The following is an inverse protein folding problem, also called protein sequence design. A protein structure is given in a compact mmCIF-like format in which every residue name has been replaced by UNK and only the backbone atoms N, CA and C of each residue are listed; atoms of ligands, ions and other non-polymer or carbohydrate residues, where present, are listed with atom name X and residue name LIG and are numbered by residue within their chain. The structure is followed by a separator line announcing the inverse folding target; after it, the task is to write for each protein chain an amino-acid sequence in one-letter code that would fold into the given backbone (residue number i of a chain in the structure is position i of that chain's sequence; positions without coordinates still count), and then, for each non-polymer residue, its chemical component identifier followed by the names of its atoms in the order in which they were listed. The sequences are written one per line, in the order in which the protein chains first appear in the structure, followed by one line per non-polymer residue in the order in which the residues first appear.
data_IF_832218725141
#
_entry.id   IF_832218725141
#
_cell.length_a   1.000
_cell.length_b   1.000
_cell.length_c   1.000
_cell.angle_alpha   90.00
_cell.angle_beta   90.00
_cell.angle_gamma   90.00
#
_symmetry.space_group_name_H-M   'P 1'
#
loop_
_entity.id
_entity.type
_entity.pdbx_description
1 polymer ?
#
# COMPACT_ATOMS: atom_id res chain seq x y z
N UNK A 1 -10.02 -13.26 -60.67
CA UNK A 1 -10.86 -14.09 -60.21
C UNK A 1 -11.22 -15.78 -60.09
N UNK A 2 -11.38 -15.77 -58.73
CA UNK A 2 -11.56 -17.12 -58.78
C UNK A 2 -11.65 -17.25 -56.89
N UNK A 3 -12.95 -17.53 -56.68
CA UNK A 3 -13.72 -18.28 -55.96
C UNK A 3 -13.33 -19.02 -54.01
N UNK A 4 -13.87 -19.18 -53.08
CA UNK A 4 -14.04 -19.74 -51.83
C UNK A 4 -12.90 -18.85 -50.84
N UNK A 5 -13.40 -19.15 -49.61
CA UNK A 5 -14.47 -19.72 -48.95
C UNK A 5 -15.74 -18.63 -48.35
N UNK A 6 -17.08 -18.88 -47.52
CA UNK A 6 -18.02 -19.15 -46.74
C UNK A 6 -17.52 -19.58 -45.35
N UNK A 7 -18.25 -19.09 -44.70
CA UNK A 7 -19.16 -18.99 -43.14
C UNK A 7 -19.41 -17.72 -42.05
N UNK A 8 -20.45 -17.79 -41.91
CA UNK A 8 -21.51 -18.04 -41.20
C UNK A 8 -21.88 -17.77 -39.97
N UNK A 9 -22.60 -17.06 -39.13
CA UNK A 9 -22.94 -15.99 -38.06
C UNK A 9 -23.88 -17.82 -37.79
N UNK A 10 -23.46 -18.11 -36.45
CA UNK A 10 -24.70 -18.16 -35.11
C UNK A 10 -24.94 -17.84 -33.89
N UNK A 11 -25.98 -17.26 -32.82
CA UNK A 11 -26.09 -16.89 -31.82
C UNK A 11 -26.48 -18.30 -31.26
N UNK A 12 -26.27 -18.89 -30.02
CA UNK A 12 -27.10 -19.54 -29.33
C UNK A 12 -27.00 -19.45 -27.80
N UNK A 13 -28.04 -19.02 -27.09
CA UNK A 13 -28.18 -19.40 -25.23
C UNK A 13 -28.50 -20.01 -25.85
N UNK A 14 -28.17 -20.79 -23.87
CA UNK A 14 -28.38 -21.71 -23.21
C UNK A 14 -27.91 -22.16 -21.92
N UNK A 15 -28.42 -21.31 -20.85
CA UNK A 15 -28.44 -21.58 -19.50
C UNK A 15 -27.31 -22.69 -18.69
N UNK A 16 -26.21 -22.57 -17.92
CA UNK A 16 -26.43 -23.41 -16.24
C UNK A 16 -26.90 -24.71 -16.33
N UNK A 17 -25.85 -25.29 -14.99
CA UNK A 17 -24.69 -24.62 -14.03
C UNK A 17 -24.02 -25.79 -13.81
N UNK A 18 -22.65 -25.36 -13.08
CA UNK A 18 -22.05 -25.89 -11.95
C UNK A 18 -20.90 -24.99 -10.64
N UNK A 19 -21.20 -25.20 -9.96
CA UNK A 19 -20.55 -24.84 -8.56
C UNK A 19 -19.40 -24.98 -8.57
N UNK A 20 -18.60 -23.72 -8.64
CA UNK A 20 -16.85 -24.31 -7.74
C UNK A 20 -16.64 -22.71 -6.74
N UNK A 21 -16.42 -23.10 -5.39
CA UNK A 21 -15.90 -22.38 -4.52
C UNK A 21 -14.97 -22.13 -4.39
N UNK A 22 -13.86 -20.87 -4.54
CA UNK A 22 -13.02 -20.80 -3.79
C UNK A 22 -12.58 -19.80 -3.53
N UNK A 23 -11.76 -18.71 -2.57
CA UNK A 23 -11.66 -17.29 -1.81
C UNK A 23 -9.96 -17.17 -2.62
N UNK A 24 -10.00 -15.88 -3.43
CA UNK A 24 -8.86 -15.14 -3.96
C UNK A 24 -9.00 -13.74 -3.15
N UNK A 25 -8.05 -13.45 -2.08
CA UNK A 25 -7.89 -11.94 -1.99
C UNK A 25 -6.36 -11.77 -2.39
N UNK A 26 -6.19 -12.28 -3.88
CA UNK A 26 -4.96 -11.45 -4.55
C UNK A 26 -5.41 -10.06 -4.97
N UNK A 27 -4.62 -9.38 -4.16
CA UNK A 27 -4.00 -7.78 -5.03
C UNK A 27 -3.42 -7.94 -5.87
N UNK A 28 -4.06 -7.53 -7.18
CA UNK A 28 -3.79 -7.42 -8.48
C UNK A 28 -3.38 -5.95 -8.80
N UNK A 29 -2.35 -5.48 -8.97
CA UNK A 29 -1.65 -4.58 -9.72
C UNK A 29 -2.15 -3.91 -11.18
N UNK A 30 -2.82 -3.87 -11.96
CA UNK A 30 -3.03 -3.29 -12.88
C UNK A 30 -3.23 -2.23 -13.25
N UNK A 31 -2.62 -0.80 -12.85
CA UNK A 31 -3.11 0.37 -13.19
C UNK A 31 -2.49 1.24 -14.43
N UNK A 32 -3.01 0.43 -15.86
CA UNK A 32 -2.68 0.81 -16.84
C UNK A 32 -3.75 2.34 -17.46
N UNK A 33 -2.67 3.14 -17.42
CA UNK A 33 -3.07 4.65 -17.23
C UNK A 33 -3.35 5.24 -18.87
N UNK A 34 -4.68 5.31 -19.04
CA UNK A 34 -4.48 5.85 -20.80
C UNK A 34 -4.84 7.38 -20.49
N UNK A 35 -3.69 7.88 -20.93
CA UNK A 35 -3.97 9.44 -20.61
C UNK A 35 -4.81 9.70 -21.76
N UNK A 36 -5.75 10.60 -21.69
CA UNK A 36 -6.60 11.43 -22.08
C UNK A 36 -6.00 12.55 -22.78
N UNK A 37 -6.10 12.79 -23.89
CA UNK A 37 -5.65 13.77 -24.88
C UNK A 37 -6.25 14.87 -24.59
N UNK A 38 -5.56 16.13 -24.26
CA UNK A 38 -6.02 17.76 -24.24
C UNK A 38 -6.16 18.27 -25.31
N UNK A 39 -7.09 18.55 -25.41
CA UNK A 39 -7.61 19.29 -26.77
C UNK A 39 -6.71 20.35 -26.35
N UNK A 40 -5.90 21.31 -27.25
CA UNK A 40 -5.01 22.38 -26.85
C UNK A 40 -6.17 24.04 -27.64
N UNK A 41 -6.13 24.91 -27.86
CA UNK A 41 -6.68 25.91 -28.00
C UNK A 41 -6.83 26.14 -29.62
N UNK A 42 -7.70 27.01 -29.95
CA UNK A 42 -8.34 27.17 -31.49
C UNK A 42 -8.87 26.26 -32.43
N UNK A 43 -10.28 26.02 -31.83
CA UNK A 43 -11.01 25.78 -33.35
C UNK A 43 -12.89 26.34 -33.09
N UNK A 44 -13.82 26.61 -33.65
CA UNK A 44 -15.11 27.23 -33.92
C UNK A 44 -15.62 26.46 -34.56
N UNK A 45 -16.63 25.85 -33.54
CA UNK A 45 -17.86 25.02 -33.27
C UNK A 45 -18.06 24.31 -31.67
N UNK A 46 -18.68 25.17 -30.68
CA UNK A 46 -19.23 24.44 -29.60
C UNK A 46 -20.71 24.92 -29.65
N UNK A 47 -21.28 24.88 -29.67
CA UNK A 47 -23.03 25.18 -29.75
C UNK A 47 -23.82 25.19 -28.31
N UNK A 48 -24.24 25.83 -28.01
CA UNK A 48 -25.38 25.44 -26.82
C UNK A 48 -26.88 25.60 -27.94
N UNK A 49 -27.56 24.35 -27.49
CA UNK A 49 -29.14 23.72 -27.57
C UNK A 49 -29.06 22.64 -26.60
N UNK A 50 -30.32 22.27 -26.11
CA UNK A 50 -31.43 23.23 -26.04
C UNK A 50 -32.28 22.61 -25.29
N UNK A 51 -33.33 23.22 -24.27
CA UNK A 51 -34.15 22.92 -23.02
C UNK A 51 -35.32 21.92 -24.02
N UNK A 52 -36.10 20.42 -23.37
CA UNK A 52 -37.50 20.87 -23.25
C UNK A 52 -37.97 20.06 -21.97
N UNK A 53 -38.92 20.24 -21.20
CA UNK A 53 -39.22 19.40 -20.06
C UNK A 53 -40.97 18.88 -20.47
N UNK A 54 -41.24 17.47 -19.31
CA UNK A 54 -42.97 17.62 -19.28
C UNK A 54 -43.04 16.16 -18.04
N UNK A 55 -43.92 17.19 -17.29
CA UNK A 55 -44.29 16.69 -16.00
C UNK A 55 -45.11 15.51 -15.95
N UNK A 56 -45.73 14.30 -15.36
CA UNK A 56 -47.12 14.64 -14.55
C UNK A 56 -47.21 13.82 -13.22
N UNK A 57 -47.97 13.66 -12.58
CA UNK A 57 -48.60 13.46 -11.36
C UNK A 57 -49.86 12.38 -11.46
N UNK A 58 -50.56 11.68 -10.65
CA UNK A 58 -50.37 10.94 -9.43
C UNK A 58 -50.69 9.24 -8.94
N UNK A 59 -51.03 8.75 -8.07
CA UNK A 59 -51.42 8.92 -6.31
C UNK A 59 -50.56 7.74 -6.19
N UNK A 60 -50.21 7.70 -4.61
CA UNK A 60 -51.01 7.56 -2.95
C UNK A 60 -52.04 6.64 -2.61
N UNK A 61 -51.88 6.54 -1.15
CA UNK A 61 -52.91 6.08 -0.33
C UNK A 61 -52.96 3.91 -0.32
N UNK A 62 -52.62 3.64 0.13
CA UNK A 62 -53.20 3.27 1.79
C UNK A 62 -54.52 1.86 1.46
N UNK A 63 -54.57 0.65 2.06
CA UNK A 63 -54.11 0.24 4.06
C UNK A 63 -53.72 -0.88 4.20
N UNK A 64 -53.64 -1.25 5.38
CA UNK A 64 -53.43 -2.16 6.28
C UNK A 64 -53.65 -3.96 6.18
N UNK A 65 -53.26 -4.69 7.23
CA UNK A 65 -53.83 -5.94 8.25
C UNK A 65 -53.31 -6.90 6.76
N UNK A 66 -53.78 -8.29 7.77
CA UNK A 66 -53.85 -8.35 9.27
C UNK A 66 -52.27 -10.56 9.21
N UNK A 67 -52.35 -10.56 10.37
CA UNK A 67 -52.39 -11.95 11.23
C UNK A 67 -51.20 -13.39 11.03
N UNK A 68 -51.25 -14.00 12.22
CA UNK A 68 -50.48 -14.83 12.68
C UNK A 68 -49.38 -16.01 11.75
N UNK A 69 -48.29 -16.63 12.22
CA UNK A 69 -47.68 -17.76 11.57
C UNK A 69 -46.96 -18.01 12.14
N UNK A 70 -46.86 -18.43 13.68
CA UNK A 70 -45.81 -19.06 14.23
C UNK A 70 -45.16 -20.79 14.18
N UNK A 71 -43.67 -21.21 14.23
CA UNK A 71 -43.19 -21.85 14.27
C UNK A 71 -41.10 -22.21 15.18
N UNK A 72 -41.11 -22.31 15.90
CA UNK A 72 -39.45 -22.36 16.19
C UNK A 72 -39.46 -23.52 15.29
N UNK A 73 -37.86 -23.36 15.04
CA UNK A 73 -36.86 -24.00 14.33
C UNK A 73 -35.34 -23.96 15.26
N UNK A 74 -34.96 -24.09 16.33
CA UNK A 74 -33.98 -24.09 17.14
C UNK A 74 -32.17 -24.31 16.40
N UNK A 75 -31.77 -23.16 16.31
CA UNK A 75 -30.47 -23.12 15.44
C UNK A 75 -29.57 -23.01 16.80
N UNK A 76 -28.53 -23.86 16.77
CA UNK A 76 -27.43 -24.18 17.84
C UNK A 76 -26.71 -23.29 17.59
N UNK A 77 -26.12 -22.67 18.90
CA UNK A 77 -24.93 -21.56 19.03
C UNK A 77 -23.88 -22.02 19.55
N UNK A 78 -22.77 -22.57 17.79
CA UNK A 78 -21.78 -22.50 17.99
C UNK A 78 -20.85 -21.16 18.58
N UNK A 79 -20.66 -21.21 19.77
CA UNK A 79 -19.81 -20.34 20.85
C UNK A 79 -18.53 -20.83 21.13
N UNK A 80 -18.01 -20.89 19.70
CA UNK A 80 -16.46 -21.44 19.61
C UNK A 80 -15.66 -20.07 20.00
N UNK A 81 -15.99 -18.98 20.25
CA UNK A 81 -14.99 -17.54 20.30
C UNK A 81 -14.54 -18.39 22.10
N UNK A 82 -12.82 -18.88 21.90
CA UNK A 82 -12.48 -19.23 22.89
C UNK A 82 -11.11 -18.68 23.19
N UNK A 83 -10.70 -17.56 23.23
CA UNK A 83 -9.32 -17.30 23.91
C UNK A 83 -8.29 -17.29 23.25
N UNK A 84 -8.16 -15.97 22.58
CA UNK A 84 -7.42 -15.21 22.20
C UNK A 84 -7.22 -14.14 23.24
N UNK A 85 -6.43 -13.99 24.22
CA UNK A 85 -6.59 -13.29 25.15
C UNK A 85 -5.54 -11.82 24.99
N UNK A 86 -7.54 -10.84 25.41
CA UNK A 86 -6.72 -9.23 24.97
C UNK A 86 -5.89 -8.91 25.96
N UNK A 87 -4.35 -9.03 25.83
CA UNK A 87 -3.43 -8.27 26.27
C UNK A 87 -3.75 -7.21 26.24
N UNK A 88 -4.10 -6.13 27.05
CA UNK A 88 -3.72 -4.88 26.30
C UNK A 88 -2.67 -4.31 25.61
N UNK A 89 -2.37 -4.28 24.53
CA UNK A 89 -1.64 -3.91 23.40
C UNK A 89 -0.62 -2.30 23.70
N UNK A 90 -0.57 -2.54 25.45
CA UNK A 90 0.26 -0.82 25.62
C UNK A 90 1.51 -0.75 24.95
N UNK A 91 1.12 0.12 23.68
CA UNK A 91 2.41 0.77 23.33
C UNK A 91 3.81 0.74 24.11
N UNK A 92 5.14 0.65 23.59
CA UNK A 92 6.54 0.62 24.03
C UNK A 92 6.68 2.18 24.71
N UNK A 93 7.39 2.36 26.05
CA UNK A 93 7.68 3.70 26.55
C UNK A 93 8.79 4.74 25.44
N UNK A 94 9.30 3.63 24.90
CA UNK A 94 10.29 4.63 23.78
C UNK A 94 10.41 3.94 22.82
N UNK A 95 10.87 3.92 21.70
CA UNK A 95 11.25 3.56 20.30
C UNK A 95 12.35 2.40 20.27
N UNK A 96 13.73 2.65 21.37
CA UNK A 96 14.43 1.81 21.16
C UNK A 96 14.06 1.13 23.04
N UNK A 97 12.77 0.74 23.40
CA UNK A 97 12.18 -0.09 24.69
C UNK A 97 12.85 -1.50 24.47
N UNK A 98 12.69 -2.30 22.63
CA UNK A 98 12.98 -3.37 23.06
C UNK A 98 14.15 -3.83 22.37
N UNK A 99 14.24 -5.41 22.98
CA UNK A 99 15.76 -5.59 22.83
C UNK A 99 15.37 -6.38 21.46
N UNK A 100 16.18 -5.99 20.22
CA UNK A 100 16.50 -6.03 18.80
C UNK A 100 17.96 -7.23 18.87
N UNK A 101 18.02 -8.40 18.38
CA UNK A 101 19.02 -9.19 18.21
C UNK A 101 19.45 -9.55 17.12
N UNK A 102 18.73 -8.35 15.99
CA UNK A 102 18.99 -8.56 14.72
C UNK A 102 20.59 -7.80 14.16
N UNK A 103 20.99 -8.15 13.18
CA UNK A 103 21.91 -7.95 12.61
C UNK A 103 21.86 -6.87 11.48
N UNK A 104 22.77 -5.91 11.27
CA UNK A 104 22.61 -4.81 9.73
C UNK A 104 22.25 -5.77 8.20
N UNK A 105 23.22 -7.32 8.54
CA UNK A 105 23.47 -8.15 7.62
C UNK A 105 23.24 -9.45 7.90
N UNK A 106 22.34 -10.46 7.43
CA UNK A 106 22.42 -11.42 7.49
C UNK A 106 21.53 -12.33 6.42
N UNK A 107 21.66 -13.85 6.64
CA UNK A 107 21.26 -14.62 5.62
C UNK A 107 19.60 -14.76 5.94
N UNK A 108 18.91 -15.28 4.90
CA UNK A 108 17.38 -15.62 4.65
C UNK A 108 17.51 -16.74 5.31
N UNK A 109 16.59 -16.59 6.52
CA UNK A 109 16.70 -17.97 7.45
C UNK A 109 18.03 -18.30 8.38
N UNK A 110 18.43 -17.21 9.00
CA UNK A 110 20.07 -17.26 9.85
C UNK A 110 19.26 -17.21 11.31
N UNK A 111 17.65 -16.87 11.86
CA UNK A 111 17.83 -16.48 12.78
C UNK A 111 16.47 -17.29 13.16
N UNK A 112 15.93 -18.52 13.83
CA UNK A 112 14.91 -19.57 14.26
C UNK A 112 14.20 -18.23 14.72
N UNK A 113 13.89 -16.96 15.14
CA UNK A 113 12.44 -16.23 15.39
C UNK A 113 11.81 -15.28 13.88
N UNK A 114 12.32 -15.20 12.87
CA UNK A 114 11.81 -15.14 11.93
C UNK A 114 11.50 -16.02 10.71
N UNK A 115 10.22 -15.99 10.57
CA UNK A 115 9.19 -17.24 9.85
C UNK A 115 9.58 -17.44 8.54
N UNK A 116 10.40 -16.90 7.42
CA UNK A 116 11.02 -17.03 6.82
C UNK A 116 12.15 -17.50 7.08
N UNK A 117 12.16 -18.84 6.43
CA UNK A 117 12.94 -19.75 6.53
C UNK A 117 13.62 -20.06 4.96
N UNK A 118 14.73 -20.25 4.41
CA UNK A 118 15.66 -20.65 3.13
C UNK A 118 14.76 -21.74 2.46
N UNK A 119 14.13 -22.50 3.16
CA UNK A 119 12.83 -23.41 2.94
C UNK A 119 12.17 -22.91 1.97
N UNK A 120 11.56 -22.13 2.74
CA UNK A 120 9.79 -21.26 2.51
C UNK A 120 10.41 -20.60 1.39
N UNK A 121 11.24 -19.77 1.50
CA UNK A 121 11.45 -18.42 0.50
C UNK A 121 12.32 -19.07 -0.88
N UNK A 122 12.65 -20.97 -0.80
CA UNK A 122 12.64 -21.40 -2.37
C UNK A 122 11.19 -22.19 -2.89
N UNK A 123 10.96 -22.63 -1.80
CA UNK A 123 8.88 -23.24 -1.93
C UNK A 123 8.27 -21.67 -3.00
N UNK A 124 8.61 -20.46 -2.09
CA UNK A 124 8.02 -19.53 -3.03
C UNK A 124 8.57 -19.28 -4.10
N UNK A 125 9.45 -20.02 -4.47
CA UNK A 125 10.27 -19.94 -5.87
C UNK A 125 11.50 -18.63 -6.20
N UNK A 126 11.56 -18.04 -4.73
CA UNK A 126 12.85 -17.30 -5.11
C UNK A 126 14.01 -17.77 -5.12
N UNK A 127 14.78 -17.22 -5.23
CA UNK A 127 16.58 -18.09 -6.49
C UNK A 127 17.48 -17.63 -5.62
N UNK A 128 17.45 -16.37 -4.82
CA UNK A 128 18.39 -16.07 -4.03
C UNK A 128 17.70 -14.44 -2.80
N UNK A 129 18.51 -14.24 -1.95
CA UNK A 129 17.91 -12.78 -0.88
C UNK A 129 19.26 -13.36 -0.07
N UNK A 130 19.02 -12.19 0.80
CA UNK A 130 19.56 -11.29 2.14
C UNK A 130 18.70 -10.96 3.06
N UNK A 131 19.20 -10.85 4.50
CA UNK A 131 18.08 -10.06 5.46
C UNK A 131 18.89 -9.06 6.15
N UNK A 132 17.99 -7.81 6.03
CA UNK A 132 18.41 -6.86 6.55
C UNK A 132 17.61 -5.82 8.25
N UNK A 133 18.55 -5.62 9.19
CA UNK A 133 17.94 -5.79 10.25
C UNK A 133 17.04 -6.81 10.36
N UNK A 134 16.68 -8.43 10.10
CA UNK A 134 16.05 -8.88 9.90
C UNK A 134 15.12 -9.25 9.24
N UNK A 135 14.55 -7.95 8.25
CA UNK A 135 13.70 -8.12 6.93
C UNK A 135 14.39 -8.63 5.80
N UNK A 136 13.61 -9.47 5.23
CA UNK A 136 13.86 -10.04 4.12
C UNK A 136 14.14 -9.58 2.56
N UNK A 137 14.92 -9.28 2.01
CA UNK A 137 14.70 -9.29 0.47
C UNK A 137 14.23 -10.38 -0.25
N UNK A 138 14.18 -10.64 -1.18
CA UNK A 138 13.71 -12.26 -1.68
C UNK A 138 13.51 -11.71 -2.93
N UNK A 139 14.32 -12.70 -3.60
CA UNK A 139 14.50 -12.19 -5.40
C UNK A 139 14.25 -13.34 -6.26
N UNK A 140 13.56 -12.99 -7.42
CA UNK A 140 13.61 -14.19 -8.52
C UNK A 140 15.07 -14.27 -9.37
N UNK A 141 15.56 -14.70 -9.96
CA UNK A 141 16.15 -15.08 -10.60
C UNK A 141 17.08 -14.20 -11.82
N UNK A 142 15.54 -13.25 -12.35
CA UNK A 142 15.97 -12.46 -13.34
C UNK A 142 16.14 -11.07 -12.74
N UNK A 143 15.96 -10.98 -11.79
CA UNK A 143 16.49 -9.87 -10.64
C UNK A 143 17.57 -9.38 -10.80
N UNK A 144 18.59 -8.12 -11.13
CA UNK A 144 19.34 -7.74 -11.11
C UNK A 144 20.40 -7.76 -9.68
N UNK A 145 21.78 -8.29 -9.59
CA UNK A 145 22.16 -8.14 -7.83
C UNK A 145 21.96 -6.90 -7.69
N UNK A 146 22.35 -5.48 -8.40
CA UNK A 146 22.63 -4.40 -7.97
C UNK A 146 21.22 -3.75 -7.55
N UNK A 147 19.96 -4.42 -8.41
CA UNK A 147 18.58 -3.64 -7.99
C UNK A 147 18.61 -4.49 -6.49
N UNK A 148 18.56 -5.29 -5.89
CA UNK A 148 18.87 -6.19 -5.02
C UNK A 148 19.53 -5.27 -4.36
N UNK A 149 20.75 -5.11 -4.28
CA UNK A 149 21.72 -4.36 -3.53
C UNK A 149 21.07 -2.58 -3.02
N UNK A 150 20.43 -1.81 -4.08
CA UNK A 150 19.66 -0.86 -3.92
C UNK A 150 18.23 -1.07 -3.29
N UNK A 151 17.52 -2.18 -3.15
CA UNK A 151 16.25 -2.53 -2.25
C UNK A 151 16.91 -2.48 -0.21
N UNK A 152 18.30 -3.26 -0.41
CA UNK A 152 18.84 -3.59 0.91
C UNK A 152 19.24 -1.83 1.36
N UNK A 153 20.05 -1.25 0.80
CA UNK A 153 20.34 0.26 1.25
C UNK A 153 19.06 1.05 1.61
N UNK A 154 18.15 0.88 0.87
CA UNK A 154 16.96 1.69 1.59
C UNK A 154 16.43 1.16 2.54
N UNK A 155 16.19 -0.03 2.32
CA UNK A 155 15.79 -0.99 3.93
C UNK A 155 16.71 -0.53 5.37
N UNK A 156 17.68 -0.15 5.18
CA UNK A 156 18.52 0.00 5.90
C UNK A 156 18.47 1.64 6.66
N UNK A 157 18.62 2.40 5.41
CA UNK A 157 18.07 3.96 5.95
C UNK A 157 17.07 4.24 6.48
N UNK A 158 15.77 3.50 5.81
CA UNK A 158 14.42 3.73 6.46
C UNK A 158 14.32 2.99 7.81
N UNK A 159 15.05 2.10 8.78
CA UNK A 159 15.23 1.45 9.64
C UNK A 159 16.19 1.95 10.90
N UNK A 160 17.33 2.67 10.13
CA UNK A 160 18.26 3.22 10.53
C UNK A 160 18.54 4.23 9.91
N UNK A 161 18.12 5.38 10.11
CA UNK A 161 17.74 6.49 9.51
C UNK A 161 18.86 7.91 10.02
N UNK A 162 19.93 8.06 10.89
CA UNK A 162 20.74 8.37 11.60
C UNK A 162 22.05 7.26 11.01
N UNK A 163 22.21 6.50 10.15
CA UNK A 163 23.16 5.17 10.57
C UNK A 163 24.38 5.26 11.34
N UNK A 164 23.82 4.47 12.14
CA UNK A 164 25.08 4.77 13.05
C UNK A 164 25.33 2.77 13.31
N UNK A 165 24.48 2.28 12.51
CA UNK A 165 24.65 0.47 12.66
C UNK A 165 23.16 -0.03 13.48
N UNK A 166 22.25 1.16 14.10
CA UNK A 166 21.29 0.76 15.11
C UNK A 166 19.92 1.26 14.49
N UNK A 167 18.86 0.12 14.77
CA UNK A 167 17.50 0.35 14.35
C UNK A 167 16.84 1.84 15.55
N UNK A 168 16.63 2.73 14.81
CA UNK A 168 15.81 4.03 15.26
C UNK A 168 14.38 3.88 16.46
N UNK A 169 13.93 2.34 15.70
CA UNK A 169 12.34 1.95 16.51
C UNK A 169 13.26 0.39 16.57
N UNK A 170 14.04 -0.15 17.20
CA UNK A 170 14.18 -1.47 17.56
C UNK A 170 12.82 -2.40 17.81
N UNK A 171 11.80 -1.62 18.63
CA UNK A 171 10.35 -2.13 18.81
C UNK A 171 9.68 -2.38 17.43
N UNK A 172 9.68 -1.62 16.21
CA UNK A 172 9.22 -1.72 15.08
C UNK A 172 10.33 -3.58 14.21
N UNK A 173 11.48 -2.83 14.48
CA UNK A 173 12.25 -3.49 13.68
C UNK A 173 12.09 -5.28 14.16
N UNK A 174 11.98 -5.36 15.70
CA UNK A 174 11.75 -6.60 16.29
C UNK A 174 10.58 -7.28 16.20
N UNK A 175 9.19 -6.26 15.80
CA UNK A 175 8.08 -7.27 15.01
C UNK A 175 8.77 -7.48 13.66
N UNK A 176 8.86 -7.02 12.82
CA UNK A 176 8.79 -6.89 11.35
C UNK A 176 9.84 -8.55 11.32
N UNK A 177 10.94 -8.38 12.51
CA UNK A 177 11.86 -9.63 11.97
C UNK A 177 11.22 -11.04 12.63
N UNK A 178 10.44 -10.87 13.48
CA UNK A 178 9.87 -11.50 13.77
C UNK A 178 8.44 -12.25 12.97
N UNK A 179 8.14 -11.51 12.43
CA UNK A 179 7.03 -11.93 11.35
C UNK A 179 7.26 -12.09 10.26
N UNK A 180 8.54 -12.15 9.90
CA UNK A 180 9.06 -12.88 8.79
C UNK A 180 8.95 -11.85 7.56
N UNK A 181 8.95 -10.28 8.04
CA UNK A 181 8.61 -9.00 7.03
C UNK A 181 9.74 -9.39 5.75
N UNK A 182 9.01 -9.10 4.36
CA UNK A 182 9.82 -9.30 3.10
C UNK A 182 9.62 -7.81 2.30
N UNK A 183 10.73 -8.66 1.49
CA UNK A 183 10.66 -7.28 -0.35
C UNK A 183 10.50 -8.52 -1.02
N UNK A 184 8.99 -8.57 -2.01
CA UNK A 184 9.61 -9.62 -3.09
C UNK A 184 10.17 -8.78 -4.07
N UNK A 185 11.07 -9.21 -4.87
CA UNK A 185 11.47 -8.76 -5.90
C UNK A 185 11.73 -9.56 -6.94
N UNK A 186 11.08 -9.00 -8.34
CA UNK A 186 10.64 -9.60 -9.45
C UNK A 186 11.11 -8.58 -10.83
N UNK A 187 11.34 -9.17 -11.76
CA UNK A 187 11.60 -8.61 -13.21
C UNK A 187 10.97 -9.20 -14.04
N UNK A 188 9.77 -8.27 -14.79
CA UNK A 188 8.94 -8.91 -15.57
C UNK A 188 9.60 -8.35 -17.09
N UNK A 189 10.48 -8.49 -17.60
CA UNK A 189 11.32 -8.13 -18.82
C UNK A 189 9.96 -8.90 -19.91
N UNK A 190 10.54 -8.99 -20.95
CA UNK A 190 10.30 -8.97 -22.44
C UNK A 190 10.90 -10.71 -22.49
N UNK A 191 10.71 -11.26 -22.86
CA UNK A 191 11.58 -13.28 -22.31
C UNK A 191 11.43 -13.42 -21.03
N UNK A 192 11.04 -12.49 -19.85
CA UNK A 192 11.26 -13.20 -18.48
C UNK A 192 10.48 -14.27 -17.97
N UNK A 193 10.37 -15.25 -17.77
CA UNK A 193 8.66 -16.27 -17.21
C UNK A 193 8.84 -15.99 -15.59
N UNK A 194 8.51 -14.99 -14.77
CA UNK A 194 8.21 -14.79 -13.61
C UNK A 194 7.40 -15.24 -13.09
N UNK A 195 7.58 -16.67 -12.16
CA UNK A 195 6.42 -17.54 -11.13
C UNK A 195 7.15 -17.56 -9.79
N UNK A 196 5.98 -16.52 -8.91
CA UNK A 196 6.54 -16.60 -7.46
C UNK A 196 4.87 -16.89 -6.85
N UNK A 197 5.12 -18.25 -6.01
CA UNK A 197 4.46 -18.99 -5.03
C UNK A 197 4.00 -18.40 -3.85
N UNK A 198 2.84 -17.54 -3.57
CA UNK A 198 2.86 -17.17 -2.37
C UNK A 198 2.43 -17.62 -1.01
N UNK A 199 1.88 -19.09 -1.47
CA UNK A 199 1.02 -20.19 -0.09
C UNK A 199 2.06 -20.26 0.79
N UNK A 200 3.87 -20.28 0.72
CA UNK A 200 4.41 -21.14 1.81
C UNK A 200 4.65 -19.78 2.50
N UNK A 201 4.59 -18.62 2.24
CA UNK A 201 4.87 -17.47 3.31
C UNK A 201 3.62 -17.18 3.71
N UNK A 202 2.39 -17.16 3.03
CA UNK A 202 0.79 -17.72 3.76
C UNK A 202 1.12 -18.13 4.92
N UNK A 203 1.39 -19.33 4.63
CA UNK A 203 1.28 -21.07 5.64
C UNK A 203 2.00 -20.46 6.52
N UNK A 204 2.96 -19.19 6.53
CA UNK A 204 3.60 -19.35 8.31
C UNK A 204 3.58 -17.96 8.81
N UNK A 205 2.33 -17.19 8.05
CA UNK A 205 1.93 -16.01 8.73
C UNK A 205 2.60 -14.94 8.39
N UNK A 206 3.74 -15.10 7.28
CA UNK A 206 4.61 -13.71 6.88
C UNK A 206 3.78 -12.72 5.88
N UNK A 207 4.41 -11.41 6.17
CA UNK A 207 4.03 -10.41 5.31
C UNK A 207 4.73 -9.45 4.52
N UNK A 208 4.87 -9.07 3.48
CA UNK A 208 5.71 -8.51 2.39
C UNK A 208 4.90 -7.52 1.91
N UNK A 209 5.51 -6.46 0.77
CA UNK A 209 5.00 -5.71 -0.85
C UNK A 209 6.15 -6.40 -1.84
N UNK A 210 5.55 -6.26 -3.24
CA UNK A 210 6.12 -6.50 -4.30
C UNK A 210 6.84 -5.50 -4.68
N UNK A 211 8.15 -5.55 -5.22
CA UNK A 211 9.02 -4.46 -6.05
C UNK A 211 9.94 -5.10 -7.42
N UNK A 212 9.44 -4.40 -8.04
CA UNK A 212 9.73 -4.05 -9.81
C UNK A 212 11.22 -3.60 -9.79
N UNK A 213 12.44 -4.81 -10.25
CA UNK A 213 13.09 -4.61 -10.46
C UNK A 213 13.79 -3.17 -11.58
N UNK A 214 12.53 -2.59 -12.92
CA UNK A 214 12.66 -1.42 -13.17
C UNK A 214 12.17 -0.01 -12.56
N UNK A 215 11.54 -0.59 -10.97
CA UNK A 215 10.65 0.84 -10.09
C UNK A 215 11.65 0.97 -9.40
N UNK A 216 12.37 0.25 -9.03
CA UNK A 216 13.84 0.17 -8.01
C UNK A 216 14.49 1.48 -8.77
N UNK A 217 14.96 2.45 -8.52
CA UNK A 217 15.45 3.48 -8.88
C UNK A 217 16.28 4.81 -8.25
N UNK A 218 17.43 5.12 -8.53
CA UNK A 218 17.84 6.55 -7.56
C UNK A 218 16.86 7.78 -7.74
N UNK A 219 16.08 7.57 -6.61
CA UNK A 219 14.78 8.88 -6.55
C UNK A 219 14.88 9.41 -8.15
N UNK A 220 14.14 10.67 -7.95
CA UNK A 220 14.17 11.63 -9.08
C UNK A 220 15.42 11.84 -9.92
N UNK A 221 16.54 11.12 -9.98
CA UNK A 221 18.00 11.40 -10.32
C UNK A 221 18.09 11.58 -11.81
N UNK A 222 17.20 10.91 -12.38
CA UNK A 222 16.82 11.34 -14.19
C UNK A 222 15.77 12.11 -14.24
N UNK A 223 15.38 12.78 -13.25
CA UNK A 223 14.40 14.56 -13.04
C UNK A 223 13.32 13.76 -13.57
N UNK A 224 12.58 12.52 -13.52
CA UNK A 224 11.05 12.23 -13.99
C UNK A 224 10.56 10.96 -13.48
N UNK A 225 11.82 9.55 -13.26
CA UNK A 225 11.03 8.27 -12.71
C UNK A 225 11.22 8.76 -11.34
N UNK A 226 10.46 7.75 -10.74
CA UNK A 226 10.26 6.96 -9.24
C UNK A 226 10.52 6.13 -8.41
N UNK A 227 11.22 6.65 -7.70
CA UNK A 227 12.22 5.60 -6.82
C UNK A 227 11.13 4.04 -6.01
N UNK A 228 10.08 3.65 -6.41
CA UNK A 228 9.25 2.48 -6.09
C UNK A 228 9.77 2.16 -4.48
N UNK A 229 11.45 1.54 -4.37
CA UNK A 229 11.44 1.04 -3.47
C UNK A 229 11.38 1.65 -2.05
N UNK A 230 11.42 3.19 -2.36
CA UNK A 230 10.74 4.18 -0.89
C UNK A 230 9.64 3.80 -0.55
N UNK A 231 8.81 3.92 -1.43
CA UNK A 231 7.53 3.73 -1.33
C UNK A 231 6.84 1.97 -0.78
N UNK A 232 7.41 0.85 -1.94
CA UNK A 232 7.03 -0.33 -1.15
C UNK A 232 7.92 -0.61 -0.07
N UNK A 233 8.76 -0.48 0.44
CA UNK A 233 9.75 -1.22 1.56
C UNK A 233 9.19 -0.20 2.88
N UNK A 234 8.67 1.05 2.65
CA UNK A 234 7.70 1.75 3.41
C UNK A 234 6.53 1.56 3.83
N UNK A 235 5.88 0.73 3.52
CA UNK A 235 4.53 0.38 3.26
C UNK A 235 4.99 -0.68 4.18
N UNK A 236 5.57 -1.83 3.77
CA UNK A 236 5.73 -3.16 4.79
C UNK A 236 6.41 -2.67 6.27
N UNK A 237 7.09 -1.52 6.29
CA UNK A 237 7.38 -0.68 7.84
C UNK A 237 6.35 -0.46 8.81
N UNK A 238 5.16 0.41 7.72
CA UNK A 238 4.26 1.14 8.56
C UNK A 238 3.19 -0.18 8.96
N UNK A 239 2.95 -0.80 8.01
CA UNK A 239 1.60 -1.66 8.16
C UNK A 239 1.84 -2.99 8.91
N UNK A 240 3.26 -3.66 9.04
CA UNK A 240 3.45 -4.97 9.48
C UNK A 240 4.47 -4.37 10.97
N UNK A 241 5.03 -3.35 10.79
CA UNK A 241 5.40 -2.40 12.06
C UNK A 241 4.70 -1.55 12.91
N UNK A 242 4.88 -0.41 12.52
CA UNK A 242 3.95 0.58 13.14
C UNK A 242 2.72 0.66 13.43
N UNK A 243 2.07 -0.17 12.64
CA UNK A 243 0.65 -0.43 13.06
C UNK A 243 0.31 -1.84 13.86
N UNK A 244 1.55 -2.27 14.05
CA UNK A 244 1.47 -3.54 15.13
C UNK A 244 2.14 -3.16 16.29
N UNK A 245 3.01 -2.02 16.58
CA UNK A 245 3.50 -1.87 17.92
C UNK A 245 3.12 -0.51 18.33
N UNK A 246 2.12 0.22 17.36
CA UNK A 246 1.38 1.40 17.85
C UNK A 246 0.12 1.58 17.67
N UNK A 247 -0.55 0.33 17.49
CA UNK A 247 -2.44 0.31 17.12
C UNK A 247 -2.84 1.59 17.30
N UNK A 248 -3.14 1.99 19.01
CA UNK A 248 -3.88 3.14 19.06
C UNK A 248 -3.47 4.59 18.44
N UNK A 249 -2.10 4.77 17.85
CA UNK A 249 -1.97 5.60 16.84
C UNK A 249 -1.61 5.24 15.40
N UNK A 250 -0.96 4.32 15.19
CA UNK A 250 -0.69 3.94 13.51
C UNK A 250 -1.89 2.66 13.11
N UNK A 251 -2.69 2.08 13.99
CA UNK A 251 -3.26 1.20 13.66
C UNK A 251 -4.01 1.48 12.05
N UNK A 252 -3.55 0.34 11.30
CA UNK A 252 -4.03 0.32 10.34
C UNK A 252 -5.13 -0.80 10.38
N UNK A 253 -6.80 -0.70 9.78
CA UNK A 253 -7.79 -1.46 9.13
C UNK A 253 -8.87 -0.84 8.67
N UNK A 254 -9.72 -1.74 8.04
CA UNK A 254 -11.19 -0.72 7.35
C UNK A 254 -11.98 -0.34 8.75
N UNK A 255 -12.01 -0.93 9.79
CA UNK A 255 -12.42 -0.41 11.32
C UNK A 255 -11.15 0.68 12.29
N UNK A 256 -10.55 0.97 11.48
CA UNK A 256 -9.59 1.70 12.33
C UNK A 256 -10.05 3.28 12.68
N UNK A 257 -10.16 3.63 14.33
CA UNK A 257 -10.01 4.42 14.68
C UNK A 257 -8.44 5.11 15.46
N UNK A 258 -7.52 4.80 14.85
CA UNK A 258 -6.25 4.84 15.08
C UNK A 258 -5.94 6.83 15.05
N UNK A 259 -5.15 7.69 15.77
CA UNK A 259 -4.74 8.46 15.17
C UNK A 259 -4.33 9.08 13.69
N UNK A 260 -3.60 8.26 13.00
CA UNK A 260 -3.72 8.05 11.62
C UNK A 260 -4.94 8.53 11.06
N UNK A 261 -5.80 6.95 11.52
CA UNK A 261 -7.34 7.52 10.49
C UNK A 261 -8.04 8.77 10.66
N UNK A 262 -7.92 8.99 11.70
CA UNK A 262 -8.81 10.23 12.20
C UNK A 262 -8.06 11.46 11.37
N UNK A 263 -6.37 11.81 11.43
CA UNK A 263 -6.02 12.44 10.42
C UNK A 263 -6.33 12.34 8.93
N UNK A 264 -6.47 11.48 8.69
CA UNK A 264 -6.28 10.93 7.06
C UNK A 264 -8.23 11.32 6.99
N UNK A 265 -9.32 10.54 7.64
CA UNK A 265 -10.56 11.59 7.45
C UNK A 265 -11.02 13.01 7.48
N UNK A 266 -9.71 13.44 8.05
CA UNK A 266 -9.81 14.93 7.90
C UNK A 266 -9.38 15.37 6.50
N UNK A 267 -8.60 14.53 6.06
CA UNK A 267 -7.68 14.94 4.81
C UNK A 267 -8.61 14.37 3.55
N UNK A 268 -9.62 13.65 3.41
CA UNK A 268 -10.26 13.63 2.83
C UNK A 268 -11.32 14.26 2.54
N UNK A 269 -11.95 15.11 3.34
CA UNK A 269 -12.99 15.90 3.41
C UNK A 269 -13.68 15.43 4.01
N UNK A 270 -13.56 14.25 4.86
CA UNK A 270 -14.71 13.69 6.02
C UNK A 270 -14.13 12.40 6.04
N UNK A 271 -15.42 12.30 7.16
CA UNK A 271 -15.03 10.42 7.83
C UNK A 271 -15.82 9.30 6.39
N UNK A 272 -15.28 8.31 5.95
CA UNK A 272 -15.56 7.23 4.95
C UNK A 272 -15.25 5.77 5.63
N UNK A 273 -16.26 4.83 5.07
CA UNK A 273 -16.01 3.62 5.87
C UNK A 273 -16.19 2.85 4.28
N UNK A 274 -15.74 2.20 4.38
CA UNK A 274 -16.33 1.03 2.89
C UNK A 274 -16.39 -0.36 3.58
N UNK A 275 -17.72 -1.60 3.26
CA UNK A 275 -17.62 -2.86 3.68
C UNK A 275 -17.73 -3.45 2.21
N UNK A 276 -17.53 -3.13 1.21
CA UNK A 276 -17.93 -3.79 0.23
C UNK A 276 -16.85 -4.15 -0.66
N UNK A 277 -16.22 -5.19 -1.58
CA UNK A 277 -15.17 -5.96 -2.14
C UNK A 277 -14.85 -4.52 -3.52
N UNK A 278 -15.77 -3.61 -3.95
CA UNK A 278 -15.22 -2.02 -4.27
C UNK A 278 -15.87 -1.10 -3.78
N UNK A 279 -15.31 0.55 -3.63
CA UNK A 279 -15.22 1.49 -2.59
C UNK A 279 -15.17 2.56 -3.55
N UNK A 280 -16.68 2.95 -3.41
CA UNK A 280 -17.22 3.97 -4.21
C UNK A 280 -16.80 4.98 -3.12
N UNK A 281 -15.74 5.61 -3.37
CA UNK A 281 -14.79 6.61 -2.44
C UNK A 281 -14.96 8.42 -2.86
N UNK A 282 -15.81 8.94 -2.62
CA UNK A 282 -16.25 10.26 -2.64
C UNK A 282 -15.40 11.70 -1.97
N UNK A 283 -14.86 12.14 -3.39
CA UNK A 283 -13.76 13.65 -2.22
C UNK A 283 -14.56 14.65 -3.02
N UNK A 284 -14.63 15.62 -1.92
CA UNK A 284 -15.27 16.82 -2.42
C UNK A 284 -13.97 17.82 -2.97
N UNK A 285 -13.05 17.42 -3.30
CA UNK A 285 -11.95 17.92 -4.17
C UNK A 285 -11.26 16.62 -4.70
N UNK A 286 -10.46 17.13 -5.69
CA UNK A 286 -9.74 15.83 -6.67
C UNK A 286 -8.65 16.79 -7.27
N UNK A 287 -8.20 17.70 -7.03
CA UNK A 287 -7.16 18.76 -7.60
C UNK A 287 -6.29 19.47 -6.60
N UNK A 288 -5.10 20.21 -6.94
CA UNK A 288 -4.43 20.78 -6.68
C UNK A 288 -3.97 21.80 -6.76
N UNK A 289 -4.41 22.91 -5.94
CA UNK A 289 -4.03 24.28 -6.13
C UNK A 289 -2.76 24.84 -6.93
N UNK A 290 -3.13 25.03 -7.80
CA UNK A 290 -1.29 25.60 -9.15
C UNK A 290 -0.68 26.24 -8.38
N UNK A 291 -1.28 27.31 -7.49
CA UNK A 291 -0.06 28.11 -7.03
C UNK A 291 0.35 28.21 -5.69
N UNK A 292 -0.41 27.70 -4.78
CA UNK A 292 0.03 27.70 -3.44
C UNK A 292 0.25 25.96 -2.92
N UNK A 293 -0.41 25.02 -3.86
CA UNK A 293 -0.89 23.58 -2.72
C UNK A 293 -1.22 23.01 -1.83
N UNK A 294 -1.77 24.36 -1.13
CA UNK A 294 -2.59 24.48 -0.11
C UNK A 294 -4.20 24.60 -0.28
N UNK A 295 -4.71 23.31 0.05
CA UNK A 295 -6.36 23.60 -0.02
C UNK A 295 -7.48 23.75 1.14
N UNK A 296 -8.15 24.70 0.36
CA UNK A 296 -9.34 25.19 1.25
C UNK A 296 -9.93 24.75 2.54
N UNK A 297 -10.77 25.52 3.69
CA UNK A 297 -10.83 24.56 4.76
C UNK A 297 -11.93 23.74 4.32
N UNK A 298 -11.79 22.87 4.63
CA UNK A 298 -12.94 21.33 4.16
C UNK A 298 -12.97 20.67 3.42
N UNK A 299 -11.87 20.89 2.43
CA UNK A 299 -11.67 20.47 0.97
C UNK A 299 -10.62 19.55 1.11
N UNK A 300 -10.54 18.21 0.42
CA UNK A 300 -9.79 17.32 0.42
C UNK A 300 -8.83 17.56 0.14
N UNK A 301 -7.51 17.24 0.45
CA UNK A 301 -5.86 17.68 0.26
C UNK A 301 -5.29 16.23 -0.09
N UNK A 302 -5.98 15.12 0.38
CA UNK A 302 -5.62 13.29 0.42
C UNK A 302 -6.65 12.83 -1.09
N UNK A 303 -6.58 12.38 -1.92
CA UNK A 303 -8.05 11.40 -2.86
C UNK A 303 -7.04 10.80 -3.72
N UNK A 304 -7.23 9.11 -3.46
CA UNK A 304 -6.74 7.81 -3.53
C UNK A 304 -6.87 7.72 -5.09
N UNK A 305 -6.46 7.70 -6.44
CA UNK A 305 -6.90 7.12 -7.58
C UNK A 305 -7.35 5.99 -7.58
N UNK A 306 -7.00 5.02 -6.83
CA UNK A 306 -7.55 3.45 -7.25
C UNK A 306 -8.93 3.89 -6.59
N UNK A 307 -9.92 3.05 -7.27
CA UNK A 307 -11.26 2.66 -6.63
C UNK A 307 -11.83 1.48 -5.87
N UNK A 308 -10.72 0.24 -6.11
CA UNK A 308 -10.56 -0.63 -5.29
C UNK A 308 -10.14 -0.82 -4.21
N UNK A 309 -9.54 0.34 -4.12
CA UNK A 309 -8.21 0.17 -2.52
C UNK A 309 -9.15 0.67 -1.44
N UNK A 310 -9.34 -0.56 -0.45
CA UNK A 310 -9.98 -0.50 0.90
C UNK A 310 -9.30 1.19 1.31
N UNK A 311 -10.46 0.52 3.33
CA UNK A 311 -9.87 1.89 3.93
C UNK A 311 -8.42 1.85 4.46
N UNK A 312 -8.08 0.48 4.44
CA UNK A 312 -6.58 0.19 5.20
C UNK A 312 -5.73 0.37 4.08
N UNK A 313 -5.80 -0.02 2.77
CA UNK A 313 -4.79 0.82 1.84
C UNK A 313 -4.52 2.28 1.64
N UNK A 314 -5.64 2.93 2.00
CA UNK A 314 -5.38 4.34 2.28
C UNK A 314 -4.95 4.79 3.06
N UNK A 315 -4.83 3.90 4.41
CA UNK A 315 -4.25 4.80 5.36
C UNK A 315 -2.43 4.29 5.39
N UNK A 316 -1.70 3.32 4.77
CA UNK A 316 -0.87 3.00 4.36
C UNK A 316 -0.65 3.92 3.54
N UNK A 317 -0.87 4.09 1.86
CA UNK A 317 -1.19 5.38 1.30
C UNK A 317 -0.64 6.48 2.16
N UNK A 318 -1.52 7.43 3.11
CA UNK A 318 -1.55 8.13 3.76
C UNK A 318 -0.06 8.66 4.51
N UNK A 319 -0.01 7.66 5.24
CA UNK A 319 1.78 7.64 6.03
C UNK A 319 2.46 7.89 5.31
N UNK A 320 2.61 7.03 4.18
CA UNK A 320 3.70 7.32 3.12
C UNK A 320 3.85 8.69 2.10
N UNK A 321 2.55 9.13 1.94
CA UNK A 321 2.59 10.76 1.51
C UNK A 321 3.17 11.58 2.19
N UNK A 322 2.36 11.62 3.44
CA UNK A 322 3.05 12.19 4.89
C UNK A 322 4.85 12.17 5.02
N UNK A 323 4.97 11.38 5.12
CA UNK A 323 6.54 10.95 5.49
C UNK A 323 7.46 11.03 4.70
N UNK A 324 7.48 10.89 2.92
CA UNK A 324 8.15 11.34 2.36
C UNK A 324 8.02 12.69 2.02
N UNK A 325 6.89 13.37 1.99
CA UNK A 325 6.88 14.98 2.20
C UNK A 325 7.69 15.60 3.52
N UNK A 326 7.86 14.92 4.52
CA UNK A 326 8.44 15.30 5.84
C UNK A 326 10.06 15.10 5.50
N UNK A 327 10.34 14.07 4.87
CA UNK A 327 12.07 14.17 4.10
C UNK A 327 12.10 14.58 2.63
N UNK A 328 11.11 15.14 2.41
CA UNK A 328 11.47 15.96 0.53
C UNK A 328 11.76 15.40 -0.43
N UNK A 329 11.41 13.75 -0.54
CA UNK A 329 11.09 13.26 -1.66
C UNK A 329 10.53 13.94 -2.65
N UNK A 330 9.40 14.46 -2.41
CA UNK A 330 8.15 15.23 -3.96
C UNK A 330 9.20 16.46 -4.00
N UNK A 331 10.29 17.43 -3.65
CA UNK A 331 10.89 18.55 -3.61
C UNK A 331 10.97 18.78 -5.42
N UNK A 332 11.70 17.73 -5.85
CA UNK A 332 11.77 18.28 -7.42
C UNK A 332 10.56 18.78 -8.13
N UNK A 333 10.87 19.00 -9.51
CA UNK A 333 9.62 19.35 -10.12
C UNK A 333 8.63 17.80 -10.92
N UNK A 334 9.22 16.78 -10.52
CA UNK A 334 8.68 15.33 -11.38
C UNK A 334 8.30 14.91 -9.97
N UNK A 335 8.85 15.13 -8.55
CA UNK A 335 8.42 14.64 -7.51
C UNK A 335 6.50 15.31 -7.34
N UNK A 336 6.70 16.56 -7.26
CA UNK A 336 5.81 17.11 -7.45
C UNK A 336 4.79 16.93 -8.05
N UNK A 337 5.06 16.22 -9.22
CA UNK A 337 4.25 16.36 -10.04
C UNK A 337 3.36 14.57 -9.91
N UNK A 338 4.29 14.22 -9.98
CA UNK A 338 3.75 12.78 -9.28
C UNK A 338 2.75 12.68 -7.74
N UNK A 339 3.28 13.53 -7.23
CA UNK A 339 2.39 13.95 -5.70
C UNK A 339 1.18 14.06 -5.88
N UNK A 340 0.93 15.39 -6.29
CA UNK A 340 -0.23 16.14 -7.00
C UNK A 340 -1.39 15.46 -8.09
N UNK A 341 -1.02 14.01 -7.99
CA UNK A 341 -1.99 13.20 -9.03
C UNK A 341 -3.38 12.63 -7.56
N UNK A 342 -3.05 12.88 -6.32
CA UNK A 342 -3.34 12.00 -4.98
C UNK A 342 -3.23 13.17 -3.79
N UNK A 343 -2.39 14.13 -3.71
CA UNK A 343 -1.68 14.33 -2.11
C UNK A 343 -1.18 16.14 -2.78
N UNK A 344 -1.84 16.77 -2.10
CA UNK A 344 -1.47 17.99 -2.31
C UNK A 344 -0.10 18.24 -1.70
N UNK A 345 -0.35 18.12 -0.16
CA UNK A 345 0.98 18.57 0.36
C UNK A 345 2.12 18.48 0.31
N UNK A 346 2.73 17.91 -0.53
CA UNK A 346 3.88 18.02 -1.61
C UNK A 346 5.33 18.26 -0.89
N UNK A 347 5.50 19.09 0.41
CA UNK A 347 6.81 19.29 1.18
C UNK A 347 6.48 19.42 2.55
N UNK A 348 7.76 19.47 2.79
CA UNK A 348 7.73 19.58 4.54
C UNK A 348 6.72 20.97 5.06
N UNK A 349 6.94 21.94 4.15
CA UNK A 349 5.97 22.85 4.50
C UNK A 349 4.82 23.34 4.65
N UNK A 350 4.55 22.61 2.99
CA UNK A 350 2.90 22.55 2.94
C UNK A 350 2.41 21.84 3.62
N UNK A 351 2.83 20.39 4.46
CA UNK A 351 2.04 19.31 4.55
C UNK A 351 2.11 20.01 6.12
N UNK A 352 3.12 20.49 6.67
CA UNK A 352 2.62 21.03 7.67
C UNK A 352 1.61 22.58 8.30
N UNK A 353 1.67 23.10 7.57
CA UNK A 353 0.50 24.14 7.43
C UNK A 353 -1.11 23.57 6.80
N UNK A 354 -1.35 22.84 6.19
CA UNK A 354 -2.32 21.89 5.33
C UNK A 354 -2.69 20.53 6.90
N UNK A 355 -1.68 19.57 6.64
CA UNK A 355 -1.84 18.40 7.92
C UNK A 355 -1.38 18.82 9.22
N UNK A 356 -1.37 20.00 9.86
CA UNK A 356 -0.47 19.69 11.32
C UNK A 356 -1.04 18.23 12.41
N UNK A 357 -2.16 17.56 11.72
CA UNK A 357 -2.15 16.45 12.29
C UNK A 357 -1.64 15.64 12.16
N UNK A 358 -0.91 14.77 11.22
CA UNK A 358 0.06 13.91 10.84
C UNK A 358 1.14 14.16 10.94
N UNK A 359 1.52 15.32 10.15
CA UNK A 359 2.94 16.15 10.65
C UNK A 359 3.33 16.15 11.98
N UNK A 360 2.18 16.06 13.41
CA UNK A 360 2.62 15.77 14.34
C UNK A 360 2.67 14.65 14.73
N UNK A 361 2.07 13.98 14.15
CA UNK A 361 2.41 12.26 14.46
C UNK A 361 3.53 11.75 14.08
N UNK A 362 4.25 11.98 13.41
CA UNK A 362 5.08 11.35 12.58
C UNK A 362 6.73 11.93 12.97
N UNK A 363 6.71 13.30 13.45
CA UNK A 363 7.66 14.01 13.75
C UNK A 363 7.57 13.73 15.41
N UNK A 364 6.88 12.97 15.98
CA UNK A 364 6.72 12.70 17.57
C UNK A 364 8.08 11.88 17.76
N UNK A 365 9.37 12.38 18.40
CA UNK A 365 10.19 11.33 18.61
C UNK A 365 9.96 10.24 19.01
N UNK A 366 8.94 9.99 19.60
CA UNK A 366 8.58 8.49 20.36
C UNK A 366 8.44 7.51 19.38
N UNK A 367 8.12 7.83 18.06
CA UNK A 367 8.46 6.63 17.14
C UNK A 367 9.36 6.52 15.94
N UNK A 368 10.31 7.74 16.35
CA UNK A 368 11.46 7.96 15.53
C UNK A 368 11.37 7.44 13.98
N UNK A 369 10.61 8.23 13.12
CA UNK A 369 10.06 8.16 11.49
C UNK A 369 11.23 8.64 11.31
N UNK A 370 11.81 8.13 9.80
CA UNK A 370 12.54 8.51 8.96
C UNK A 370 12.39 10.47 8.89
N UNK A 371 13.63 10.91 8.50
CA UNK A 371 13.45 12.47 8.28
C UNK A 371 14.81 12.95 7.26
N UNK A 372 15.32 11.66 7.00
CA UNK A 372 16.46 12.13 5.78
C UNK A 372 15.61 11.28 4.47
N UNK A 373 15.58 11.79 3.31
CA UNK A 373 15.70 11.38 2.16
C UNK A 373 16.68 9.98 1.91
N UNK A 374 15.83 8.67 2.08
CA UNK A 374 17.07 7.62 1.71
C UNK A 374 17.42 7.94 0.09
N UNK A 375 18.60 7.45 -0.42
CA UNK A 375 19.78 7.65 -1.16
C UNK A 375 20.45 6.50 -1.90
N UNK A 376 20.26 5.33 -1.20
CA UNK A 376 20.88 4.12 -1.51
C UNK A 376 22.40 4.00 -1.42
N UNK A 377 23.24 4.52 -0.40
CA UNK A 377 24.38 4.67 0.12
C UNK A 377 24.52 4.13 1.65
N UNK A 378 23.79 3.04 1.64
CA UNK A 378 23.66 3.07 3.48
C UNK A 378 25.01 2.96 3.93
N UNK A 379 25.88 4.36 4.85
CA UNK A 379 26.95 4.51 4.86
C UNK A 379 28.01 3.74 6.18
N UNK A 380 26.59 3.36 7.12
CA UNK A 380 27.41 2.23 8.39
C UNK A 380 27.90 1.05 7.00
N UNK A 381 26.90 0.25 6.15
CA UNK A 381 27.80 -0.75 5.68
C UNK A 381 27.56 -0.89 4.00
N UNK A 382 28.79 -0.67 3.30
CA UNK A 382 28.71 -1.02 1.39
C UNK A 382 27.98 -2.45 1.69
N UNK A 383 26.54 -2.73 0.97
CA UNK A 383 26.54 -3.95 0.87
C UNK A 383 27.02 -4.86 -0.12
N UNK A 384 27.21 -5.96 -0.52
CA UNK A 384 28.06 -6.54 -1.66
C UNK A 384 27.24 -7.89 -2.45
N UNK A 385 27.71 -8.25 -3.43
CA UNK A 385 27.23 -9.46 -3.96
C UNK A 385 27.31 -10.20 -3.44
N UNK A 386 28.81 -10.29 -2.08
CA UNK A 386 29.41 -11.40 -1.36
C UNK A 386 27.89 -12.13 -0.27
N UNK A 387 26.87 -10.69 -0.35
CA UNK A 387 26.11 -11.03 0.79
C UNK A 387 24.91 -12.02 0.94
N UNK A 388 24.26 -11.38 -0.54
CA UNK A 388 23.48 -12.34 -1.45
C UNK A 388 24.02 -13.79 -1.05
N UNK A 389 23.12 -14.38 -0.84
CA UNK A 389 22.77 -16.11 -0.95
C UNK A 389 21.48 -16.36 -1.83
N UNK A 390 22.01 -17.09 -2.92
CA UNK A 390 21.30 -18.24 -3.55
C UNK A 390 20.45 -19.54 -2.73
N UNK A 391 19.53 -20.13 -3.35
CA UNK A 391 18.55 -20.95 -2.59
C UNK A 391 18.62 -22.36 -3.82
#
# INVERSE_FOLDING_TARGET
MKNILTILIFLLFLTSPLTIQYKETGFQFQGKAHGKELCEEDDEDCKEEGEEDSDDDSDHEEDDDDDEGDKDEEVEKDDDDKNNGESENISPPSPTACKSTVKVVGNVGDTAANMITTAVAKSANYSKGLTIFGINILATSEVPDEKLLHAANITAELIDNNEDGTPDNTCVTAILSKLGGYVSMYNKAEGNSVEINQDPLDEVGAGGSGLGAYETLNNYADGKSHDASIEEIFHLITQRGYSRVYPKVFGESNTSTSSLAKAMDTARGGEQRCAKEECNWNYNNTSCPIWSDLVDSGDAWYFYADPTADYATMMTEYIYWSVSSNFGMHDSSAGRKKAKTEWCPNTKEILKAQDPAVYNLIKDPKYAFPTVLPNADYTYYTFKTSDIKSF
#
